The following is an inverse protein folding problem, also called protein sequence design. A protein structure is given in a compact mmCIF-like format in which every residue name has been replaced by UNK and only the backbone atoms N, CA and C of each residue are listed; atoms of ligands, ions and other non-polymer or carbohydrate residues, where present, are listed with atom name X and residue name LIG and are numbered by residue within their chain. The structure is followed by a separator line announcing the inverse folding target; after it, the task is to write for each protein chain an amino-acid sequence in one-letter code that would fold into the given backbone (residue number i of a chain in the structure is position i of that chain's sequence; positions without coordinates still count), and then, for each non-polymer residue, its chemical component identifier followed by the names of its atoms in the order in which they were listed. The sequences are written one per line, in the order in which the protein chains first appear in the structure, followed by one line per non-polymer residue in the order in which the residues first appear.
data_IF_274119600958
#
_entry.id   IF_274119600958
#
_cell.length_a   1.000
_cell.length_b   1.000
_cell.length_c   1.000
_cell.angle_alpha   90.00
_cell.angle_beta   90.00
_cell.angle_gamma   90.00
#
_symmetry.space_group_name_H-M   'P 1'
#
loop_
_entity.id
_entity.type
_entity.pdbx_description
1 polymer ?
#
# COMPACT_ATOMS: atom_id res chain seq x y z
N UNK A 1 14.65 -8.98 11.25
CA UNK A 1 13.55 -10.24 11.06
C UNK A 1 13.29 -9.59 9.63
N UNK A 2 13.28 -11.12 8.40
CA UNK A 2 13.05 -10.88 7.34
C UNK A 2 12.20 -11.55 6.49
N UNK A 3 11.06 -11.40 5.86
CA UNK A 3 10.07 -12.75 5.31
C UNK A 3 10.10 -12.37 4.07
N UNK A 4 10.90 -13.91 3.16
CA UNK A 4 10.15 -14.18 2.05
C UNK A 4 9.97 -14.53 1.45
N UNK A 5 8.50 -13.64 0.88
CA UNK A 5 7.16 -13.95 0.39
C UNK A 5 6.86 -13.71 -0.93
N UNK A 6 5.60 -15.43 -1.21
CA UNK A 6 5.04 -14.54 -2.92
C UNK A 6 3.90 -14.28 -2.30
N UNK A 7 3.79 -13.43 -3.43
CA UNK A 7 2.12 -12.73 -3.75
C UNK A 7 1.39 -13.80 -4.35
N UNK A 8 0.36 -13.98 -3.23
CA UNK A 8 -0.94 -14.84 -3.25
C UNK A 8 -2.06 -14.19 -4.19
N UNK A 9 -2.30 -12.77 -3.42
CA UNK A 9 -3.25 -11.58 -3.96
C UNK A 9 -2.82 -10.62 -4.20
N UNK A 10 -3.15 -9.69 -4.71
CA UNK A 10 -3.10 -8.05 -4.78
C UNK A 10 -4.43 -7.20 -5.38
N UNK A 11 -3.96 -6.31 -4.50
CA UNK A 11 -6.06 -5.38 -4.87
C UNK A 11 -5.28 -3.80 -4.68
N UNK A 12 -5.45 -2.89 -5.77
CA UNK A 12 -5.45 -1.37 -5.79
C UNK A 12 -6.90 -1.59 -4.72
N UNK A 13 -6.59 -0.73 -3.87
CA UNK A 13 -7.72 0.38 -3.02
C UNK A 13 -9.12 0.34 -4.16
N UNK A 14 -10.41 0.14 -3.86
CA UNK A 14 -11.23 0.73 -4.45
C UNK A 14 -12.02 2.04 -4.04
N UNK A 15 -11.59 2.97 -4.76
CA UNK A 15 -11.83 4.37 -4.81
C UNK A 15 -13.16 4.89 -3.69
N UNK A 16 -13.91 3.45 -4.44
CA UNK A 16 -15.78 4.04 -4.80
C UNK A 16 -15.56 3.42 -2.76
N UNK A 17 -14.99 2.84 -2.10
CA UNK A 17 -15.02 2.23 -0.96
C UNK A 17 -14.96 3.31 0.12
N UNK A 18 -14.16 4.49 -0.45
CA UNK A 18 -13.38 5.65 0.34
C UNK A 18 -14.35 6.92 0.22
N UNK A 19 -14.45 7.32 1.62
CA UNK A 19 -15.07 8.70 2.10
C UNK A 19 -14.09 9.66 0.93
N UNK A 20 -15.07 10.60 0.24
CA UNK A 20 -14.39 11.77 -0.07
C UNK A 20 -13.26 12.80 0.27
N UNK A 21 -13.68 12.93 2.32
CA UNK A 21 -12.62 13.49 3.22
C UNK A 21 -11.62 12.35 3.75
N UNK A 22 -11.61 11.50 3.26
CA UNK A 22 -10.43 10.30 3.33
C UNK A 22 -9.76 10.72 2.30
N UNK A 23 -10.41 10.45 0.55
CA UNK A 23 -9.74 10.74 -0.30
C UNK A 23 -8.63 11.85 -0.21
N UNK A 24 -9.18 13.20 -0.25
CA UNK A 24 -9.15 14.20 -0.14
C UNK A 24 -7.78 14.54 1.03
N UNK A 25 -7.98 13.69 2.14
CA UNK A 25 -6.49 14.14 3.26
C UNK A 25 -5.57 13.20 3.31
N UNK A 26 -5.81 11.60 2.58
CA UNK A 26 -5.11 10.92 2.68
C UNK A 26 -3.97 10.59 0.86
N UNK A 27 -5.41 11.13 -0.14
CA UNK A 27 -5.04 10.93 -1.45
C UNK A 27 -5.10 12.24 -1.78
N UNK A 28 -4.06 13.12 -1.84
CA UNK A 28 -4.76 14.67 -1.95
C UNK A 28 -3.89 14.44 -3.75
N UNK A 29 -4.96 14.83 -4.67
CA UNK A 29 -4.75 14.48 -5.94
C UNK A 29 -3.03 15.86 -6.81
N UNK A 30 -3.33 17.08 -5.70
CA UNK A 30 -2.54 17.50 -6.41
C UNK A 30 -0.68 17.52 -5.42
N UNK A 31 -0.76 16.46 -4.81
CA UNK A 31 0.83 16.38 -4.31
C UNK A 31 1.19 14.88 -5.19
N UNK A 32 2.80 15.20 -5.51
CA UNK A 32 3.27 13.99 -6.59
C UNK A 32 3.49 13.08 -5.69
N UNK A 33 3.17 11.80 -6.88
CA UNK A 33 3.83 10.54 -6.69
C UNK A 33 4.86 10.07 -5.86
N UNK A 34 5.95 11.20 -6.08
CA UNK A 34 7.29 10.64 -5.59
C UNK A 34 7.59 11.77 -3.95
N UNK A 35 6.06 12.57 -3.91
CA UNK A 35 5.97 13.01 -2.38
C UNK A 35 6.13 11.61 -1.05
N UNK A 36 6.58 11.10 -0.20
CA UNK A 36 6.26 10.53 1.00
C UNK A 36 5.00 10.83 2.04
N UNK A 37 4.51 9.93 2.42
CA UNK A 37 3.05 9.92 3.04
C UNK A 37 1.86 10.37 2.20
N UNK A 38 1.23 11.16 2.46
CA UNK A 38 -0.42 11.69 1.62
C UNK A 38 0.62 12.07 0.18
N UNK A 39 0.20 10.70 -1.10
CA UNK A 39 0.55 11.54 -2.23
C UNK A 39 -0.76 11.24 -2.87
N UNK A 40 -1.05 11.35 -4.10
CA UNK A 40 -2.10 11.10 -5.03
C UNK A 40 -2.52 9.73 -5.33
N UNK A 41 -1.50 8.70 -5.52
CA UNK A 41 -1.78 7.53 -5.58
C UNK A 41 -2.27 6.48 -4.40
N UNK A 42 -3.31 5.73 -4.49
CA UNK A 42 -4.11 4.71 -4.13
C UNK A 42 -2.97 3.62 -3.17
N UNK A 43 -3.02 3.03 -1.90
CA UNK A 43 -2.35 1.96 -2.50
C UNK A 43 -2.94 0.53 -2.73
N UNK A 44 -1.81 -0.14 -2.92
CA UNK A 44 -1.91 -1.47 -3.38
C UNK A 44 -1.55 -2.50 -2.24
N UNK A 45 -2.60 -3.41 -1.90
CA UNK A 45 -2.16 -4.06 -1.03
C UNK A 45 -1.80 -5.34 -1.58
N UNK A 46 -0.83 -6.35 -0.61
CA UNK A 46 -0.46 -6.98 -1.59
C UNK A 46 -0.46 -8.06 -0.30
N UNK A 47 -1.28 -9.47 -0.45
CA UNK A 47 -1.61 -10.81 0.41
C UNK A 47 -0.29 -11.84 0.00
N UNK A 48 1.05 -12.00 0.75
CA UNK A 48 2.59 -12.72 0.79
C UNK A 48 1.45 -13.94 1.60
N UNK A 49 2.02 -15.14 0.84
CA UNK A 49 2.43 -16.30 1.72
C UNK A 49 4.07 -16.26 2.12
N UNK A 50 4.04 -16.34 3.51
CA UNK A 50 5.84 -16.51 3.69
C UNK A 50 5.77 -18.17 3.13
N UNK A 51 7.38 -18.14 2.61
CA UNK A 51 8.38 -18.96 2.55
C UNK A 51 9.16 -19.42 2.79
N UNK A 52 10.12 -17.97 3.59
CA UNK A 52 11.55 -18.27 4.36
C UNK A 52 11.13 -17.09 5.49
N UNK A 53 12.38 -17.15 6.47
CA UNK A 53 12.40 -16.16 7.63
C UNK A 53 13.49 -16.07 8.11
N UNK A 54 14.23 -14.85 8.48
CA UNK A 54 15.64 -14.79 8.70
C UNK A 54 15.76 -14.08 9.40
N UNK A 55 16.29 -14.10 10.92
CA UNK A 55 16.65 -13.48 11.57
C UNK A 55 18.36 -13.01 11.81
N UNK A 56 18.62 -11.58 11.43
CA UNK A 56 20.19 -11.08 10.68
C UNK A 56 20.47 -10.00 12.49
N UNK A 57 21.83 -10.30 12.66
CA UNK A 57 22.03 -10.21 14.00
C UNK A 57 23.08 -8.95 13.30
#
# INVERSE_FOLDING_TARGET
MTLECKIVYQQVQDKNAITPNNLERFYPQDVDSSFYGANKDLHTAYYGQIINAYIIE
#
